data_IF_096529689890
#
_entry.id   IF_096529689890
#
_cell.length_a   1.000
_cell.length_b   1.000
_cell.length_c   1.000
_cell.angle_alpha   90.00
_cell.angle_beta   90.00
_cell.angle_gamma   90.00
#
_symmetry.space_group_name_H-M   'P 1'
#
loop_
_entity.id
_entity.type
_entity.pdbx_description
1 polymer ?
#
# COMPACT_ATOMS: atom_id res chain seq x y z
N UNK A 1 -8.51 23.35 -31.15
CA UNK A 1 -7.80 22.16 -31.04
C UNK A 1 -7.75 21.98 -29.69
N UNK A 2 -8.45 21.72 -28.90
CA UNK A 2 -7.97 21.90 -27.29
C UNK A 2 -7.13 20.25 -27.02
N UNK A 3 -5.73 20.38 -26.95
CA UNK A 3 -5.04 19.48 -26.25
C UNK A 3 -5.29 19.25 -24.46
N UNK A 4 -6.92 18.58 -24.17
CA UNK A 4 -6.82 17.90 -23.00
C UNK A 4 -5.60 17.36 -22.91
N UNK A 5 -4.83 17.77 -21.90
CA UNK A 5 -3.75 16.96 -20.97
C UNK A 5 -4.92 16.19 -20.07
N UNK A 6 -4.92 14.28 -20.60
CA UNK A 6 -4.89 14.02 -19.46
C UNK A 6 -4.24 13.68 -18.44
N UNK A 7 -4.31 14.18 -17.54
CA UNK A 7 -3.54 13.50 -16.43
C UNK A 7 -4.10 12.12 -16.00
N UNK A 8 -3.13 11.56 -16.24
CA UNK A 8 -3.38 10.16 -16.05
C UNK A 8 -2.62 9.92 -14.81
N UNK A 9 -4.13 9.96 -13.94
CA UNK A 9 -4.43 9.07 -12.89
C UNK A 9 -4.62 7.91 -13.28
N UNK A 10 -3.42 7.14 -12.76
CA UNK A 10 -3.94 5.38 -13.24
C UNK A 10 -4.86 5.07 -12.94
N UNK A 11 -4.92 5.22 -11.79
CA UNK A 11 -6.48 5.20 -10.63
C UNK A 11 -7.48 5.83 -11.24
N UNK A 12 -8.48 3.97 -11.56
CA UNK A 12 -9.40 4.50 -12.50
C UNK A 12 -10.71 2.99 -11.43
N UNK A 13 -11.66 3.57 -11.60
CA UNK A 13 -12.36 3.12 -11.15
C UNK A 13 -13.07 1.64 -11.56
N UNK A 14 -12.32 0.61 -12.09
CA UNK A 14 -12.15 -0.40 -12.87
C UNK A 14 -10.42 -0.95 -11.83
N UNK A 15 -9.94 -0.23 -11.21
CA UNK A 15 -8.80 -0.33 -10.13
C UNK A 15 -9.51 -0.98 -8.91
N UNK A 16 -10.48 -0.29 -8.42
CA UNK A 16 -11.32 -0.85 -7.21
C UNK A 16 -12.07 -1.84 -7.68
N UNK A 17 -12.55 -2.13 -8.50
CA UNK A 17 -13.18 -3.20 -8.89
C UNK A 17 -12.40 -4.70 -8.37
N UNK A 18 -12.58 -5.39 -7.31
CA UNK A 18 -11.44 -6.97 -7.06
C UNK A 18 -12.50 -7.92 -6.77
N UNK A 19 -13.82 -7.55 -7.40
CA UNK A 19 -14.83 -8.78 -7.19
C UNK A 19 -14.71 -10.12 -7.85
N UNK A 20 -13.61 -9.50 -9.17
CA UNK A 20 -13.23 -10.74 -9.82
C UNK A 20 -12.02 -11.61 -9.03
N UNK A 21 -11.34 -10.89 -8.26
CA UNK A 21 -10.39 -11.82 -7.54
C UNK A 21 -10.43 -12.85 -6.68
N UNK A 22 -9.74 -13.79 -5.90
CA UNK A 22 -10.05 -15.20 -5.34
C UNK A 22 -10.02 -14.66 -4.13
N UNK A 23 -11.20 -14.81 -3.23
CA UNK A 23 -11.80 -14.64 -1.93
C UNK A 23 -12.36 -12.84 -1.52
N UNK A 24 -12.23 -12.46 -2.81
CA UNK A 24 -13.45 -10.81 -3.23
C UNK A 24 -12.41 -9.81 -2.04
N UNK A 25 -13.09 -9.09 -1.19
CA UNK A 25 -12.39 -7.87 -0.49
C UNK A 25 -10.85 -7.83 -0.31
N UNK A 26 -10.22 -9.24 0.04
CA UNK A 26 -9.27 -9.24 0.64
C UNK A 26 -8.32 -10.58 0.00
N UNK A 27 -7.48 -10.06 -0.60
CA UNK A 27 -7.09 -11.41 -1.40
C UNK A 27 -4.90 -11.96 -0.24
N UNK A 28 -5.21 -13.26 -0.20
CA UNK A 28 -4.31 -14.46 0.36
C UNK A 28 -2.90 -13.91 -0.73
N UNK A 29 -1.84 -14.54 0.04
CA UNK A 29 -0.43 -13.78 -0.68
C UNK A 29 -0.19 -15.51 -1.83
N UNK A 30 -0.80 -16.29 -1.44
CA UNK A 30 -1.11 -17.51 -2.32
C UNK A 30 -1.72 -16.81 -3.48
N UNK A 31 -2.83 -16.57 -3.63
CA UNK A 31 -3.47 -16.05 -4.75
C UNK A 31 -2.93 -15.06 -5.23
N UNK A 32 -2.09 -14.07 -4.49
CA UNK A 32 -1.61 -12.95 -5.48
C UNK A 32 -0.28 -13.74 -5.92
N UNK A 33 0.33 -14.57 -5.60
CA UNK A 33 1.25 -15.17 -6.37
C UNK A 33 1.12 -16.31 -7.33
N UNK A 34 -0.59 -16.93 -7.35
CA UNK A 34 -1.18 -17.51 -8.29
C UNK A 34 -1.26 -16.47 -9.37
N UNK A 35 -2.15 -15.33 -9.17
CA UNK A 35 -2.33 -14.19 -10.24
C UNK A 35 -0.80 -14.15 -10.74
N UNK A 36 0.19 -13.49 -10.37
CA UNK A 36 1.36 -12.91 -10.52
C UNK A 36 1.94 -14.23 -11.84
N UNK A 37 1.52 -15.75 -11.28
CA UNK A 37 2.23 -16.38 -12.19
C UNK A 37 1.47 -16.86 -13.23
N UNK A 38 0.14 -16.21 -13.46
CA UNK A 38 -0.72 -16.07 -14.53
C UNK A 38 0.04 -15.31 -15.36
N UNK A 39 -0.17 -14.09 -14.74
CA UNK A 39 0.59 -12.76 -15.73
C UNK A 39 2.00 -13.05 -16.17
N UNK A 40 2.51 -13.35 -15.75
CA UNK A 40 3.85 -13.76 -16.09
C UNK A 40 3.99 -14.70 -17.71
N UNK A 41 3.19 -16.12 -17.49
CA UNK A 41 3.07 -16.73 -18.38
C UNK A 41 1.81 -15.85 -19.85
N UNK A 42 1.07 -14.96 -19.43
CA UNK A 42 0.39 -14.04 -20.47
C UNK A 42 1.21 -12.77 -21.00
N UNK A 43 1.95 -12.13 -20.15
CA UNK A 43 3.45 -11.42 -21.09
C UNK A 43 3.93 -12.37 -22.06
N UNK A 44 4.45 -13.40 -21.46
CA UNK A 44 5.13 -14.05 -22.73
C UNK A 44 4.77 -14.81 -23.87
N UNK A 45 3.36 -15.48 -23.60
CA UNK A 45 2.20 -15.17 -24.96
C UNK A 45 1.90 -14.45 -26.11
N UNK A 46 2.10 -13.24 -25.01
CA UNK A 46 2.09 -12.18 -25.98
C UNK A 46 3.06 -11.49 -26.55
N UNK A 47 4.92 -11.76 -25.97
CA UNK A 47 6.16 -11.14 -26.40
C UNK A 47 6.12 -12.74 -27.77
N UNK A 48 5.82 -13.93 -26.82
CA UNK A 48 5.87 -14.99 -28.51
C UNK A 48 4.72 -14.31 -29.85
N UNK A 49 3.35 -14.04 -29.52
CA UNK A 49 2.43 -14.03 -30.27
C UNK A 49 3.08 -12.63 -31.26
N UNK A 50 3.37 -11.79 -30.65
CA UNK A 50 4.03 -10.46 -31.49
C UNK A 50 5.27 -10.21 -31.97
N UNK A 51 6.12 -12.16 -32.18
CA UNK A 51 7.01 -12.57 -33.43
C UNK A 51 6.75 -12.66 -34.68
N UNK A 52 4.82 -12.62 -34.94
CA UNK A 52 4.66 -12.83 -35.85
C UNK A 52 3.39 -11.98 -36.08
N UNK A 53 3.37 -10.62 -36.07
CA UNK A 53 2.04 -9.86 -36.02
C UNK A 53 1.28 -9.82 -37.42
N UNK A 54 -0.12 -9.97 -37.13
CA UNK A 54 -0.99 -9.83 -38.27
C UNK A 54 -0.47 -8.43 -39.30
N UNK A 55 0.32 -7.30 -38.86
CA UNK A 55 0.71 -6.63 -39.50
C UNK A 55 2.21 -6.36 -39.39
N UNK A 56 2.82 -5.85 -40.64
CA UNK A 56 4.90 -5.74 -40.60
C UNK A 56 5.23 -5.00 -40.13
N UNK A 57 4.90 -5.21 -38.82
CA UNK A 57 6.12 -3.76 -37.50
C UNK A 57 6.68 -4.35 -37.32
N UNK A 58 7.98 -4.03 -36.80
CA UNK A 58 8.94 -4.25 -36.60
C UNK A 58 8.60 -4.11 -34.64
N UNK A 59 8.69 -5.11 -34.43
CA UNK A 59 8.31 -5.20 -32.64
C UNK A 59 9.19 -5.80 -31.73
N UNK A 60 10.72 -6.00 -31.98
CA UNK A 60 11.78 -6.68 -31.12
C UNK A 60 11.66 -5.81 -30.06
N UNK A 61 11.97 -4.36 -30.10
CA UNK A 61 11.62 -3.66 -28.88
C UNK A 61 10.65 -4.02 -27.70
N UNK A 62 9.61 -3.90 -28.43
CA UNK A 62 8.31 -4.60 -27.56
C UNK A 62 8.14 -6.23 -26.82
N UNK A 63 8.94 -6.69 -27.62
CA UNK A 63 8.95 -8.19 -27.27
C UNK A 63 9.71 -8.16 -26.39
N UNK A 64 11.35 -7.44 -26.42
CA UNK A 64 11.97 -7.56 -24.78
C UNK A 64 11.36 -6.58 -23.77
N UNK A 65 10.72 -6.14 -24.13
CA UNK A 65 10.08 -5.57 -22.81
C UNK A 65 9.20 -6.22 -22.25
N UNK A 66 8.19 -7.03 -22.90
CA UNK A 66 7.63 -8.25 -22.80
C UNK A 66 7.64 -9.26 -21.64
N UNK A 67 9.36 -9.74 -22.16
CA UNK A 67 9.98 -10.65 -21.87
C UNK A 67 10.88 -10.02 -20.16
N UNK A 68 11.10 -8.88 -20.47
CA UNK A 68 11.72 -8.49 -19.33
C UNK A 68 10.71 -7.95 -18.06
N UNK A 69 9.88 -7.48 -18.52
CA UNK A 69 8.36 -7.37 -17.38
C UNK A 69 7.85 -8.68 -17.30
N UNK A 70 7.74 -9.75 -17.85
CA UNK A 70 7.27 -11.11 -17.61
C UNK A 70 8.57 -11.39 -16.21
N UNK A 71 9.31 -11.08 -16.45
CA UNK A 71 10.87 -12.11 -15.66
C UNK A 71 10.43 -10.88 -14.34
N UNK A 72 10.18 -9.83 -14.30
CA UNK A 72 10.40 -8.90 -12.81
C UNK A 72 8.82 -9.37 -12.20
N UNK A 73 7.82 -9.60 -12.90
CA UNK A 73 6.60 -10.80 -12.18
C UNK A 73 6.90 -11.44 -11.78
N UNK A 74 7.69 -12.50 -12.65
CA UNK A 74 7.77 -13.67 -12.06
C UNK A 74 8.38 -13.86 -10.76
N UNK A 75 9.84 -12.92 -10.55
CA UNK A 75 10.43 -12.77 -9.18
C UNK A 75 9.68 -12.00 -8.25
N UNK A 76 8.40 -11.20 -8.56
CA UNK A 76 7.38 -10.81 -7.56
C UNK A 76 6.69 -12.22 -7.45
N UNK A 77 5.90 -12.79 -7.76
CA UNK A 77 5.21 -13.66 -7.98
C UNK A 77 5.69 -15.08 -6.94
N UNK A 78 7.15 -15.72 -6.96
CA UNK A 78 8.15 -16.25 -6.29
C UNK A 78 8.21 -15.52 -4.82
N UNK A 79 8.19 -14.29 -4.63
CA UNK A 79 8.62 -13.75 -3.35
C UNK A 79 7.21 -14.05 -2.63
N UNK A 80 5.70 -13.49 -3.16
CA UNK A 80 4.82 -13.51 -2.36
C UNK A 80 4.51 -15.29 -1.91
N UNK A 81 4.44 -16.15 -2.96
CA UNK A 81 4.48 -17.67 -2.64
C UNK A 81 5.42 -18.33 -1.84
N UNK A 82 6.26 -17.11 -1.33
CA UNK A 82 7.50 -18.08 -0.48
C UNK A 82 7.00 -17.46 1.06
N UNK A 83 6.40 -16.01 0.77
CA UNK A 83 6.30 -15.18 1.99
C UNK A 83 4.57 -15.70 2.30
N UNK A 84 3.91 -16.38 1.52
CA UNK A 84 2.77 -16.98 1.66
C UNK A 84 3.25 -18.88 2.75
N UNK A 85 4.18 -19.57 2.16
CA UNK A 85 4.83 -20.27 3.41
C UNK A 85 4.78 -19.90 4.76
N UNK A 86 5.85 -18.70 4.53
CA UNK A 86 6.16 -17.78 5.81
C UNK A 86 5.31 -17.53 6.88
N UNK A 87 3.97 -16.88 6.52
CA UNK A 87 2.69 -16.33 6.89
C UNK A 87 1.74 -18.07 7.72
N UNK A 88 2.11 -19.32 6.73
CA UNK A 88 1.29 -20.33 7.17
C UNK A 88 2.31 -21.32 7.99
N UNK A 89 3.59 -20.53 8.51
CA UNK A 89 4.36 -21.21 9.57
C UNK A 89 5.55 -22.47 9.05
N UNK A 90 5.42 -22.54 7.95
CA UNK A 90 5.98 -23.65 7.19
C UNK A 90 7.63 -23.80 7.09
N UNK A 91 8.04 -21.52 7.70
CA UNK A 91 9.96 -21.71 7.52
C UNK A 91 9.90 -21.10 8.81
N UNK A 92 11.03 -21.72 9.50
CA UNK A 92 11.29 -20.96 11.04
C UNK A 92 11.92 -19.62 10.32
N UNK A 93 11.09 -18.97 11.27
CA UNK A 93 12.08 -17.52 11.89
C UNK A 93 12.42 -17.27 13.13
N UNK A 94 13.70 -16.64 12.74
CA UNK A 94 14.92 -15.89 14.17
C UNK A 94 13.65 -14.87 15.00
N UNK A 95 14.13 -15.52 16.38
CA UNK A 95 13.50 -15.06 17.27
C UNK A 95 13.61 -13.38 17.52
N UNK A 96 14.52 -12.84 16.93
CA UNK A 96 14.74 -11.10 16.63
C UNK A 96 15.71 -10.67 15.51
N UNK A 97 15.44 -9.69 15.01
CA UNK A 97 16.49 -8.96 14.13
C UNK A 97 17.89 -9.31 14.33
N UNK A 98 18.99 -9.00 13.58
CA UNK A 98 20.36 -8.95 13.31
C UNK A 98 20.85 -8.28 14.95
N UNK A 99 19.99 -6.96 14.73
CA UNK A 99 20.33 -5.90 15.95
C UNK A 99 19.81 -6.44 17.58
N UNK A 100 19.46 -7.79 17.75
CA UNK A 100 18.93 -8.18 19.26
C UNK A 100 17.15 -7.78 18.81
N UNK A 101 16.77 -7.08 18.16
CA UNK A 101 15.60 -6.40 18.28
C UNK A 101 14.29 -7.42 17.73
N UNK A 102 13.19 -7.26 18.94
CA UNK A 102 12.23 -8.12 18.56
C UNK A 102 11.26 -7.71 17.88
N UNK A 103 10.29 -8.37 17.50
CA UNK A 103 9.10 -8.42 16.27
C UNK A 103 7.70 -9.22 17.11
N UNK A 104 7.30 -9.05 16.14
CA UNK A 104 5.39 -9.68 16.46
C UNK A 104 5.29 -8.77 18.18
N UNK A 105 4.17 -10.16 18.74
CA UNK A 105 4.21 -9.96 19.92
C UNK A 105 5.21 -9.11 20.96
N UNK A 106 6.41 -9.89 20.36
CA UNK A 106 7.38 -9.95 21.14
C UNK A 106 8.70 -8.34 21.95
N UNK A 107 7.51 -7.82 20.70
CA UNK A 107 7.93 -6.29 20.17
C UNK A 107 6.93 -5.47 21.12
N UNK A 108 5.83 -5.77 21.58
CA UNK A 108 4.86 -5.58 22.40
C UNK A 108 5.64 -4.16 23.73
N UNK A 109 5.12 -3.05 23.96
CA UNK A 109 5.64 -2.22 24.57
C UNK A 109 7.13 -1.44 24.77
N UNK A 110 7.76 -1.70 23.47
CA UNK A 110 9.02 -1.16 22.55
C UNK A 110 8.53 -0.15 21.80
N UNK A 111 9.41 0.94 22.05
CA UNK A 111 8.70 2.61 21.70
C UNK A 111 9.65 2.41 20.19
N UNK A 112 10.11 1.89 19.42
CA UNK A 112 10.77 2.33 18.22
C UNK A 112 10.04 3.03 17.24
N UNK A 113 10.52 4.25 17.47
CA UNK A 113 10.29 5.46 16.81
C UNK A 113 11.22 5.08 14.83
N UNK A 114 12.05 4.45 14.76
CA UNK A 114 12.31 4.41 13.61
C UNK A 114 11.81 3.96 12.39
N UNK A 115 11.07 2.74 12.69
CA UNK A 115 10.89 1.85 11.94
C UNK A 115 8.98 2.09 11.38
N UNK A 116 8.79 3.45 11.18
CA UNK A 116 7.70 4.14 11.19
C UNK A 116 6.31 3.25 11.24
N UNK A 117 6.08 2.50 11.96
CA UNK A 117 4.60 1.69 12.52
C UNK A 117 5.16 1.41 13.82
N UNK A 118 3.94 0.49 14.20
CA UNK A 118 3.89 -0.25 15.03
C UNK A 118 5.08 -1.47 15.03
N UNK A 119 5.73 -1.34 16.08
CA UNK A 119 7.23 -2.59 15.64
C UNK A 119 6.76 -4.58 15.86
N UNK A 120 5.24 -4.53 15.52
CA UNK A 120 4.51 -5.41 15.52
C UNK A 120 4.67 -6.28 14.24
N UNK A 121 4.53 -5.41 12.98
CA UNK A 121 3.97 -5.81 11.99
C UNK A 121 5.68 -5.68 10.70
N UNK A 122 6.16 -6.76 10.64
CA UNK A 122 7.66 -6.67 9.72
C UNK A 122 6.91 -6.02 8.20
N UNK A 123 8.05 -5.65 7.72
CA UNK A 123 8.19 -5.67 6.08
C UNK A 123 8.36 -6.67 5.48
N UNK A 124 7.93 -6.72 4.59
CA UNK A 124 8.17 -8.25 3.27
C UNK A 124 10.05 -8.18 3.33
N UNK A 125 10.64 -7.55 3.47
CA UNK A 125 12.32 -7.78 3.49
C UNK A 125 12.62 -8.06 4.91
N UNK A 126 12.07 -7.73 5.18
CA UNK A 126 12.12 -8.13 7.28
C UNK A 126 11.76 -9.73 7.55
N UNK A 127 10.68 -9.68 7.15
CA UNK A 127 10.06 -11.11 7.39
C UNK A 127 10.87 -11.90 6.40
N UNK A 128 11.78 -11.93 4.66
CA UNK A 128 12.21 -12.45 4.26
C UNK A 128 13.63 -12.89 4.99
N UNK A 129 14.39 -11.82 6.18
CA UNK A 129 15.73 -11.58 6.98
C UNK A 129 15.43 -12.66 7.72
N UNK A 130 14.47 -12.56 8.28
CA UNK A 130 13.80 -13.09 9.62
C UNK A 130 14.26 -14.80 8.95
N UNK A 131 13.60 -14.93 7.93
CA UNK A 131 13.47 -16.45 7.23
C UNK A 131 15.01 -17.09 7.65
N UNK A 132 15.86 -16.26 6.43
CA UNK A 132 17.13 -16.49 6.50
C UNK A 132 18.23 -16.56 7.72
N UNK A 133 17.84 -16.24 8.48
CA UNK A 133 18.21 -16.15 9.70
C UNK A 133 17.74 -16.89 10.55
N UNK A 134 16.50 -17.32 10.95
CA UNK A 134 15.92 -18.49 10.79
C UNK A 134 15.99 -20.02 10.59
N UNK A 135 16.40 -20.19 9.41
CA UNK A 135 16.96 -21.02 8.99
C UNK A 135 18.41 -21.71 9.45
N UNK A 136 19.05 -20.64 9.31
CA UNK A 136 20.41 -20.63 10.01
C UNK A 136 20.36 -21.15 11.74
N UNK A 137 19.68 -20.34 12.47
CA UNK A 137 19.59 -20.75 13.93
C UNK A 137 18.66 -22.23 13.86
N UNK A 138 17.75 -22.48 12.82
CA UNK A 138 17.37 -23.88 13.22
C UNK A 138 18.33 -25.23 12.79
N UNK A 139 19.35 -24.70 11.91
CA UNK A 139 20.24 -25.52 10.81
C UNK A 139 21.65 -25.72 12.01
N UNK A 140 21.80 -24.77 12.98
CA UNK A 140 22.40 -24.51 13.89
C UNK A 140 21.88 -25.15 15.61
N UNK A 141 20.82 -25.92 15.45
CA UNK A 141 20.39 -26.07 16.89
C UNK A 141 19.75 -24.78 17.75
N UNK A 142 19.75 -23.81 16.87
CA UNK A 142 19.57 -22.52 17.82
C UNK A 142 17.80 -22.52 17.84
N UNK A 143 17.31 -21.87 19.08
CA UNK A 143 15.56 -21.54 18.95
C UNK A 143 15.21 -20.86 18.07
N UNK A 144 13.71 -21.14 17.17
CA UNK A 144 13.34 -20.26 16.27
C UNK A 144 12.30 -20.25 16.95
N UNK A 145 11.02 -19.32 16.06
CA UNK A 145 9.46 -19.53 16.17
C UNK A 145 8.99 -19.37 14.50
N UNK A 146 7.68 -19.75 14.50
CA UNK A 146 6.95 -19.32 12.91
C UNK A 146 6.17 -17.98 13.12
N UNK A 147 5.66 -17.61 12.02
CA UNK A 147 4.51 -16.52 11.64
C UNK A 147 3.54 -16.69 12.95
N UNK A 148 2.49 -17.58 12.63
CA UNK A 148 1.49 -17.42 13.72
C UNK A 148 1.62 -17.42 15.08
N UNK A 149 2.93 -17.95 15.84
CA UNK A 149 3.19 -17.78 17.23
C UNK A 149 3.42 -16.59 17.70
N UNK A 150 4.57 -16.08 16.45
CA UNK A 150 5.12 -14.72 17.00
C UNK A 150 3.90 -13.53 16.97
N UNK A 151 3.23 -14.01 16.40
CA UNK A 151 1.92 -12.97 15.89
C UNK A 151 0.48 -13.40 17.25
N UNK A 152 0.15 -14.13 17.48
CA UNK A 152 -0.74 -14.08 18.33
C UNK A 152 -1.08 -13.54 19.06
N UNK A 153 -2.15 -12.87 18.66
CA UNK A 153 -3.00 -12.22 19.51
C UNK A 153 -2.95 -10.79 18.87
N UNK A 154 -2.10 -10.08 17.81
CA UNK A 154 -2.33 -9.11 17.01
C UNK A 154 -3.74 -9.02 16.42
N UNK A 155 -4.15 -7.75 16.52
CA UNK A 155 -5.43 -7.62 15.54
C UNK A 155 -5.54 -7.27 14.26
N UNK A 156 -6.34 -7.67 13.23
CA UNK A 156 -6.55 -7.89 11.81
C UNK A 156 -6.72 -6.70 11.53
N UNK A 157 -7.05 -5.65 12.40
CA UNK A 157 -6.81 -3.90 11.44
C UNK A 157 -6.35 -3.08 11.16
N UNK A 158 -4.88 -4.14 10.84
CA UNK A 158 -3.90 -3.23 10.03
C UNK A 158 -4.22 -2.61 8.72
N UNK A 159 -4.00 -1.11 8.30
CA UNK A 159 -4.08 -0.84 7.04
C UNK A 159 -2.68 -0.98 6.53
N UNK A 160 -2.37 -1.01 5.21
CA UNK A 160 -1.24 -0.65 4.66
C UNK A 160 -0.76 0.55 4.33
N UNK A 161 0.41 0.75 4.78
CA UNK A 161 0.70 2.29 4.30
C UNK A 161 0.19 2.96 2.74
N UNK A 162 0.32 1.94 2.05
CA UNK A 162 -0.25 2.36 0.77
C UNK A 162 -1.22 2.96 0.68
N UNK A 163 -2.54 1.84 0.94
CA UNK A 163 -3.85 2.57 1.41
C UNK A 163 -4.20 4.07 2.23
N UNK A 164 -3.26 3.80 3.43
CA UNK A 164 -3.22 4.88 4.20
C UNK A 164 -3.06 6.42 3.22
N UNK A 165 -1.98 6.14 2.95
CA UNK A 165 -1.46 7.24 1.79
C UNK A 165 -2.39 7.99 0.81
N UNK A 166 -3.22 6.50 0.03
CA UNK A 166 -4.38 6.63 -0.57
C UNK A 166 -5.14 7.47 -0.08
N UNK A 167 -6.02 6.64 1.12
CA UNK A 167 -7.03 7.71 1.95
C UNK A 167 -6.75 8.99 2.30
N UNK A 168 -5.41 9.29 2.54
CA UNK A 168 -4.80 10.67 2.62
C UNK A 168 -5.11 11.36 1.59
N UNK A 169 -4.80 11.04 0.42
CA UNK A 169 -4.78 11.68 -0.66
C UNK A 169 -6.35 12.54 -1.38
N UNK A 170 -7.47 11.10 -1.00
CA UNK A 170 -8.80 11.10 -1.05
C UNK A 170 -9.31 12.24 -0.18
N UNK A 171 -8.95 12.08 1.23
CA UNK A 171 -9.22 13.17 1.59
C UNK A 171 -8.93 14.56 1.51
N UNK A 172 -7.45 14.84 1.19
CA UNK A 172 -6.93 15.93 0.92
C UNK A 172 -7.61 16.73 -0.33
N UNK A 173 -7.81 15.98 -1.18
CA UNK A 173 -8.46 16.17 -2.91
C UNK A 173 -10.36 17.02 -2.09
N UNK A 174 -10.47 16.07 -1.57
CA UNK A 174 -12.48 16.42 -1.25
C UNK A 174 -11.88 17.76 0.08
N UNK A 175 -11.14 17.84 0.95
CA UNK A 175 -10.87 18.96 1.38
C UNK A 175 -10.65 20.45 0.35
N UNK A 176 -9.63 19.72 -0.66
CA UNK A 176 -9.72 21.35 -1.15
C UNK A 176 -10.85 21.84 -2.66
N UNK A 177 -11.51 20.22 -2.51
CA UNK A 177 -12.84 21.07 -3.30
C UNK A 177 -14.00 21.70 -2.05
N UNK A 178 -14.17 20.87 -1.07
CA UNK A 178 -15.02 21.56 0.10
C UNK A 178 -14.28 23.30 0.87
N UNK A 179 -12.96 23.36 0.76
CA UNK A 179 -12.67 24.74 0.79
C UNK A 179 -12.92 25.67 -0.12
N UNK A 180 -13.35 25.59 -1.29
CA UNK A 180 -13.55 26.45 -2.25
C UNK A 180 -15.56 26.75 -2.39
N UNK A 181 -16.08 25.95 -1.32
CA UNK A 181 -17.54 25.63 -1.23
C UNK A 181 -17.35 27.23 0.02
N UNK A 182 -16.62 26.57 1.04
CA UNK A 182 -17.26 27.36 2.07
C UNK A 182 -16.80 29.35 1.84
N UNK A 183 -17.94 29.80 2.30
CA UNK A 183 -17.22 31.18 2.29
C UNK A 183 -15.97 31.62 2.98
N UNK A 184 -15.18 32.67 2.33
CA UNK A 184 -13.45 33.21 3.35
C UNK A 184 -14.37 34.28 4.33
N UNK A 185 -14.59 34.39 5.81
CA UNK A 185 -14.64 35.62 6.57
C UNK A 185 -13.76 36.83 6.44
N UNK A 186 -12.42 36.35 6.28
CA UNK A 186 -11.31 37.00 6.73
C UNK A 186 -11.05 37.41 5.09
N UNK A 187 -11.44 37.45 3.75
CA UNK A 187 -11.21 38.03 2.70
C UNK A 187 -11.99 37.93 2.08
N UNK A 188 -13.68 38.03 2.80
CA UNK A 188 -15.06 37.86 1.36
C UNK A 188 -14.59 36.77 0.40
N UNK A 189 -14.34 35.72 0.11
CA UNK A 189 -14.26 34.81 -0.97
C UNK A 189 -15.59 34.21 -0.72
N UNK A 190 -16.27 34.24 -1.76
CA UNK A 190 -17.62 33.99 -1.76
C UNK A 190 -17.12 32.09 -2.47
N UNK A 191 -18.32 30.97 -2.17
CA UNK A 191 -18.41 30.28 -3.04
C UNK A 191 -17.86 29.59 -4.07
N UNK A 192 -17.24 28.95 -4.35
CA UNK A 192 -16.36 28.47 -6.02
C UNK A 192 -15.19 29.67 -6.01
N UNK A 193 -14.74 30.37 -4.98
CA UNK A 193 -13.47 31.65 -5.55
C UNK A 193 -12.17 30.56 -3.98
N UNK A 194 -10.74 31.10 -4.86
CA UNK A 194 -10.05 31.30 -3.72
C UNK A 194 -10.03 32.12 -2.85
N UNK A 195 -9.20 31.87 -1.54
CA UNK A 195 -9.10 33.00 -0.57
C UNK A 195 -8.00 34.16 -1.44
N UNK A 196 -8.04 35.57 -1.23
CA UNK A 196 -6.87 36.36 -2.34
C UNK A 196 -6.49 37.07 -0.38
N UNK A 197 -4.99 37.05 -1.11
CA UNK A 197 -4.11 38.29 -0.46
C UNK A 197 -4.43 39.69 -0.18
N UNK A 198 -3.63 40.23 0.68
CA UNK A 198 -3.54 41.64 0.66
C UNK A 198 -4.20 42.43 -0.15
N UNK A 199 -3.10 41.73 -1.17
CA UNK A 199 -3.36 42.85 -2.64
C UNK A 199 -3.87 42.39 -3.51
N UNK A 200 -4.51 41.32 -2.83
CA UNK A 200 -6.32 41.15 -3.48
C UNK A 200 -6.37 40.11 -4.67
N UNK A 201 -5.30 39.28 -4.73
CA UNK A 201 -4.21 38.45 -5.88
C UNK A 201 -4.99 36.95 -5.06
N UNK A 202 -5.84 36.20 -5.76
CA UNK A 202 -5.63 34.38 -5.76
C UNK A 202 -4.58 34.38 -4.81
N UNK A 203 -4.33 33.62 -3.60
CA UNK A 203 -3.53 33.20 -2.64
C UNK A 203 -3.92 31.30 -3.02
N UNK A 204 -2.09 30.70 -2.65
CA UNK A 204 -2.30 29.29 -3.04
C UNK A 204 -2.62 28.52 -2.02
N UNK A 205 -2.93 29.32 -1.01
CA UNK A 205 -3.69 28.21 0.13
C UNK A 205 -4.71 29.31 0.99
N UNK A 206 -5.31 28.45 1.41
CA UNK A 206 -6.83 29.13 1.96
C UNK A 206 -6.18 29.73 3.51
N UNK A 207 -7.30 30.42 3.99
CA UNK A 207 -6.69 31.09 5.46
C UNK A 207 -7.30 30.05 6.35
N UNK A 208 -6.18 29.89 7.19
CA UNK A 208 -6.33 28.75 8.19
C UNK A 208 -7.92 28.13 8.75
N UNK A 209 -8.74 29.21 9.07
CA UNK A 209 -9.71 28.72 9.64
C UNK A 209 -10.83 28.50 8.51
N UNK A 210 -11.10 28.63 7.60
CA UNK A 210 -11.49 28.05 6.24
C UNK A 210 -10.90 26.55 6.02
N UNK A 211 -9.82 26.75 5.96
CA UNK A 211 -9.00 25.07 6.12
C UNK A 211 -9.41 24.27 7.37
N UNK A 212 -9.49 24.51 8.18
CA UNK A 212 -9.85 23.96 9.01
C UNK A 212 -11.66 23.38 9.59
N UNK A 213 -12.24 24.19 9.01
CA UNK A 213 -13.78 24.31 8.91
C UNK A 213 -14.25 23.24 7.55
N UNK A 214 -13.26 23.55 6.81
CA UNK A 214 -13.16 22.35 5.46
C UNK A 214 -12.88 20.72 5.87
N UNK A 215 -11.48 20.74 6.74
CA UNK A 215 -11.13 19.83 6.67
C UNK A 215 -12.40 19.17 8.22
N UNK A 216 -12.71 19.69 9.18
CA UNK A 216 -13.82 19.40 9.85
C UNK A 216 -15.60 18.45 9.22
N UNK A 217 -15.44 19.61 8.36
CA UNK A 217 -16.66 18.97 7.70
C UNK A 217 -16.15 17.52 6.40
N UNK A 218 -15.09 17.72 6.05
CA UNK A 218 -15.27 16.40 5.41
C UNK A 218 -14.57 15.10 6.32
N UNK A 219 -13.94 15.26 7.07
CA UNK A 219 -13.85 14.25 8.29
C UNK A 219 -14.72 14.03 9.06
N UNK A 220 -15.75 14.99 9.16
CA UNK A 220 -17.28 14.24 9.62
C UNK A 220 -18.06 13.51 8.47
N UNK A 221 -18.19 13.72 7.23
CA UNK A 221 -18.72 13.13 5.87
C UNK A 221 -18.02 11.94 5.79
N UNK A 222 -16.57 11.66 5.78
CA UNK A 222 -16.15 10.66 5.39
C UNK A 222 -15.52 10.06 6.48
N UNK A 223 -16.37 9.81 7.81
CA UNK A 223 -16.34 9.34 9.19
C UNK A 223 -15.04 9.03 9.56
N UNK A 224 -13.71 9.81 9.42
CA UNK A 224 -12.42 9.90 10.24
C UNK A 224 -12.35 10.56 11.27
N UNK A 225 -13.07 9.62 12.37
CA UNK A 225 -12.10 9.41 13.80
C UNK A 225 -11.41 8.75 13.78
N UNK A 226 -10.06 9.10 14.36
CA UNK A 226 -8.97 8.92 14.43
C UNK A 226 -8.65 7.50 15.47
N UNK A 227 -9.52 6.38 15.23
CA UNK A 227 -9.05 5.57 15.52
C UNK A 227 -7.57 4.55 14.83
N UNK A 228 -6.64 4.66 15.13
CA UNK A 228 -5.74 3.88 14.68
C UNK A 228 -5.45 2.58 14.62
N UNK A 229 -6.29 1.84 13.47
CA UNK A 229 -6.65 0.17 13.36
C UNK A 229 -5.80 -0.38 13.41
N UNK A 230 -5.16 -0.48 14.13
CA UNK A 230 -4.33 -1.43 15.41
C UNK A 230 -4.29 -0.80 16.94
N UNK A 231 -5.43 -0.60 17.56
CA UNK A 231 -5.68 -0.63 17.94
C UNK A 231 -6.26 -2.26 18.91
N UNK A 232 -5.04 -3.02 19.76
CA UNK A 232 -5.36 -4.21 19.93
C UNK A 232 -6.73 -4.06 21.74
N UNK A 233 -7.27 -4.58 21.71
CA UNK A 233 -8.07 -4.61 22.95
C UNK A 233 -7.22 -5.37 23.86
N UNK A 234 -6.95 -4.54 25.12
CA UNK A 234 -6.05 -4.92 26.53
C UNK A 234 -7.12 -5.98 26.97
N UNK A 235 -5.49 -6.83 27.01
CA UNK A 235 -6.17 -8.59 27.79
C UNK A 235 -6.82 -8.10 28.41
N UNK A 236 -7.68 -9.27 28.84
CA UNK A 236 -8.99 -9.61 30.31
C UNK A 236 -7.49 -10.64 30.99
#
# INVERSE_FOLDING_TARGET
MELTMRTDNHESAAETDTADLMAGKQITLDELATELSAIDLRLRQLARAAEVPDTPVELADVIESLRSSASTVRETGERMGFLSRIVAGDVPLALAFPGGDPWGVAARGTDRQDYGGPAIIPTVWQLVRLAQDGRLASAGGRETTTYPEAMTGIGIGWESKAAAARRRRERDAAVAVEVLRLPCEKCGAADGQQCKTAKGWPADKAHVSRQREAEAAVDERLGYLGDNPVAVPEAR
#
